data_IF_864774295932
#
_entry.id   IF_864774295932
#
_cell.length_a   1.000
_cell.length_b   1.000
_cell.length_c   1.000
_cell.angle_alpha   90.00
_cell.angle_beta   90.00
_cell.angle_gamma   90.00
#
_symmetry.space_group_name_H-M   'P 1'
#
loop_
_entity.id
_entity.type
_entity.pdbx_description
1 polymer ?
#
# COMPACT_ATOMS: atom_id res chain seq x y z
N UNK A 1 -17.77 -12.55 53.73
CA UNK A 1 -17.82 -12.17 52.88
C UNK A 1 -16.83 -12.60 51.92
N UNK A 2 -17.53 -13.06 50.80
CA UNK A 2 -16.97 -13.93 49.94
C UNK A 2 -16.14 -13.71 48.99
N UNK A 3 -14.77 -14.55 48.38
CA UNK A 3 -13.69 -14.22 47.97
C UNK A 3 -13.92 -13.49 46.20
N UNK A 4 -13.68 -12.29 45.91
CA UNK A 4 -13.36 -11.45 44.27
C UNK A 4 -12.75 -12.25 44.13
N UNK A 5 -11.75 -12.83 44.52
CA UNK A 5 -10.18 -13.17 44.09
C UNK A 5 -10.28 -13.34 42.61
N UNK A 6 -10.95 -14.01 41.80
CA UNK A 6 -10.89 -14.92 40.53
C UNK A 6 -11.32 -13.69 39.96
N UNK A 7 -12.21 -12.91 39.98
CA UNK A 7 -13.00 -11.66 38.92
C UNK A 7 -11.71 -10.72 38.57
N UNK A 8 -11.36 -10.19 39.83
CA UNK A 8 -10.10 -9.37 39.88
C UNK A 8 -9.16 -9.45 39.07
N UNK A 9 -8.55 -11.15 38.89
CA UNK A 9 -7.25 -11.57 38.16
C UNK A 9 -7.32 -11.49 36.55
N UNK A 10 -8.75 -11.83 35.82
CA UNK A 10 -9.12 -11.78 34.53
C UNK A 10 -9.66 -10.23 33.83
N UNK A 11 -9.99 -9.07 34.77
CA UNK A 11 -10.27 -7.64 34.18
C UNK A 11 -8.82 -6.56 34.50
N UNK A 12 -7.75 -7.42 35.14
CA UNK A 12 -6.47 -6.44 35.50
C UNK A 12 -5.40 -7.03 34.47
N UNK A 13 -4.59 -6.09 34.22
CA UNK A 13 -3.04 -6.27 33.43
C UNK A 13 -3.33 -6.34 31.94
N UNK A 14 -4.28 -6.06 31.61
CA UNK A 14 -4.57 -5.77 30.04
C UNK A 14 -3.87 -4.45 29.64
N UNK A 15 -2.83 -4.31 28.97
CA UNK A 15 -2.26 -3.52 27.79
C UNK A 15 -2.57 -3.54 26.10
N UNK A 16 -3.05 -2.55 25.71
CA UNK A 16 -3.69 -2.23 23.78
C UNK A 16 -2.86 -1.07 23.75
N UNK A 17 -2.27 -1.35 22.80
CA UNK A 17 -1.18 -1.00 22.00
C UNK A 17 -1.95 -0.97 20.72
N UNK A 18 -1.80 0.52 19.95
CA UNK A 18 -2.10 0.19 18.26
C UNK A 18 -1.19 1.12 17.77
N UNK A 19 -0.44 1.04 15.97
CA UNK A 19 -0.22 1.76 15.41
C UNK A 19 -1.05 2.11 14.02
N UNK A 20 -1.23 3.37 13.78
CA UNK A 20 -2.08 3.83 12.76
C UNK A 20 -1.18 4.27 11.54
N UNK A 21 -1.12 4.09 10.38
CA UNK A 21 -0.17 4.29 8.82
C UNK A 21 -1.46 4.76 8.18
N UNK A 22 -1.37 6.30 7.66
CA UNK A 22 -2.09 6.94 6.71
C UNK A 22 -1.49 8.03 5.88
N UNK A 23 -1.57 7.66 4.30
CA UNK A 23 -0.63 8.22 3.71
C UNK A 23 -1.52 8.08 1.95
N UNK A 24 -1.67 9.59 1.60
CA UNK A 24 -2.04 9.95 0.55
C UNK A 24 -1.88 8.81 -0.70
N UNK A 25 -0.85 8.64 -0.59
CA UNK A 25 -0.23 7.58 -2.04
C UNK A 25 1.03 8.32 -2.37
N UNK A 26 1.92 7.63 -3.11
CA UNK A 26 3.32 7.74 -3.53
C UNK A 26 3.05 8.71 -5.09
N UNK A 27 3.75 9.53 -4.93
CA UNK A 27 4.03 10.08 -6.89
C UNK A 27 4.39 8.75 -7.58
N UNK A 28 4.47 8.89 -9.39
CA UNK A 28 4.76 8.11 -9.27
C UNK A 28 4.65 8.47 -11.26
N UNK A 29 5.31 8.61 -12.49
CA UNK A 29 5.80 9.10 -13.29
C UNK A 29 4.48 7.56 -14.43
N UNK A 30 4.03 8.23 -15.38
CA UNK A 30 3.48 7.10 -16.58
C UNK A 30 4.73 7.27 -17.30
N UNK A 31 4.94 6.12 -18.37
CA UNK A 31 6.48 5.68 -18.64
C UNK A 31 5.53 5.55 -20.47
N UNK A 32 6.54 5.69 -21.14
CA UNK A 32 6.19 5.61 -23.02
C UNK A 32 6.17 3.95 -23.21
N UNK A 33 6.73 2.86 -22.47
CA UNK A 33 7.12 1.74 -22.54
C UNK A 33 8.17 1.09 -23.61
N UNK A 34 8.87 2.40 -24.16
CA UNK A 34 9.89 2.04 -25.19
C UNK A 34 11.04 3.10 -25.15
N UNK A 35 12.06 3.10 -25.48
CA UNK A 35 13.52 4.00 -25.80
C UNK A 35 12.69 5.19 -27.65
N UNK A 36 11.42 5.75 -27.28
CA UNK A 36 11.36 6.75 -28.51
C UNK A 36 12.49 8.05 -28.19
N UNK A 37 13.08 8.04 -27.75
CA UNK A 37 14.26 9.45 -27.61
C UNK A 37 15.07 8.81 -28.48
N UNK A 38 15.40 7.88 -28.36
CA UNK A 38 16.87 6.76 -29.39
C UNK A 38 18.09 7.74 -28.72
N UNK A 39 17.80 7.39 -27.48
CA UNK A 39 19.28 7.93 -26.15
C UNK A 39 19.60 6.63 -26.06
N UNK A 40 19.66 5.68 -26.33
CA UNK A 40 20.42 4.31 -25.49
C UNK A 40 20.16 4.03 -23.99
N UNK A 41 19.43 4.39 -23.34
CA UNK A 41 18.99 4.12 -21.92
C UNK A 41 18.07 3.65 -21.87
N UNK A 42 18.65 2.35 -21.20
CA UNK A 42 17.75 0.88 -20.66
C UNK A 42 17.52 0.95 -19.38
N UNK A 43 17.77 2.02 -18.52
CA UNK A 43 17.30 1.95 -17.35
C UNK A 43 16.33 2.86 -16.75
N UNK A 44 16.00 4.16 -17.61
CA UNK A 44 14.83 5.50 -17.31
C UNK A 44 14.09 5.25 -18.75
N UNK A 45 12.91 4.36 -18.79
CA UNK A 45 11.78 4.30 -19.56
C UNK A 45 12.26 6.06 -20.11
N UNK A 46 11.56 6.64 -21.11
CA UNK A 46 10.96 7.48 -21.75
C UNK A 46 9.88 7.95 -21.33
N UNK A 47 9.54 9.15 -20.95
CA UNK A 47 8.04 9.76 -20.64
C UNK A 47 7.37 9.98 -21.87
N UNK A 48 6.02 9.42 -21.41
CA UNK A 48 5.01 10.03 -23.02
C UNK A 48 5.21 11.67 -22.84
N UNK A 49 3.59 11.89 -23.85
CA UNK A 49 3.57 13.61 -24.02
C UNK A 49 2.48 13.37 -23.63
N UNK A 50 1.93 14.80 -22.77
CA UNK A 50 0.20 14.76 -22.38
C UNK A 50 -0.47 15.11 -24.02
N UNK A 51 -1.49 14.46 -23.88
CA UNK A 51 -2.51 14.56 -25.25
C UNK A 51 -3.12 15.92 -24.89
N UNK A 52 -3.12 16.68 -25.69
CA UNK A 52 -3.55 18.01 -25.75
C UNK A 52 -5.19 18.10 -25.71
N UNK A 53 -6.12 17.61 -26.81
CA UNK A 53 -6.64 16.83 -27.16
C UNK A 53 -7.59 16.75 -26.00
N UNK A 54 -7.36 15.81 -25.41
CA UNK A 54 -7.95 15.00 -24.12
C UNK A 54 -8.72 15.50 -23.29
N UNK A 55 -10.04 15.64 -22.94
CA UNK A 55 -10.55 16.12 -22.38
C UNK A 55 -11.40 15.06 -21.03
N UNK A 56 -10.90 14.76 -20.04
CA UNK A 56 -11.66 13.94 -18.98
C UNK A 56 -10.25 14.09 -18.15
N UNK A 57 -10.96 12.91 -16.57
CA UNK A 57 -10.04 12.66 -15.65
C UNK A 57 -8.68 12.09 -15.72
N UNK A 58 -8.09 12.38 -15.95
CA UNK A 58 -6.54 11.57 -16.22
C UNK A 58 -6.15 10.64 -14.43
N UNK A 59 -6.89 10.71 -13.98
CA UNK A 59 -7.10 9.95 -12.92
C UNK A 59 -7.99 9.29 -12.15
N UNK A 60 -8.45 7.92 -12.61
CA UNK A 60 -9.56 7.43 -12.52
C UNK A 60 -10.29 6.63 -10.99
N UNK A 61 -8.61 6.31 -10.39
CA UNK A 61 -8.73 5.48 -9.06
C UNK A 61 -9.50 3.99 -9.19
N UNK A 62 -9.37 3.57 -10.35
CA UNK A 62 -9.85 1.83 -10.25
C UNK A 62 -8.54 1.01 -10.37
N UNK A 63 -8.71 0.28 -9.57
CA UNK A 63 -8.16 -0.76 -9.45
C UNK A 63 -7.89 -1.60 -11.06
N UNK A 64 -8.94 -2.02 -11.32
CA UNK A 64 -8.47 -2.01 -12.71
C UNK A 64 -7.63 -1.23 -13.94
N UNK A 65 -7.76 0.05 -14.39
CA UNK A 65 -7.49 1.12 -14.64
C UNK A 65 -7.33 2.68 -14.13
N UNK A 66 -6.26 2.58 -13.62
CA UNK A 66 -5.56 3.96 -12.09
C UNK A 66 -5.96 5.54 -12.97
N UNK A 67 -5.46 5.55 -13.96
CA UNK A 67 -5.76 6.60 -14.98
C UNK A 67 -5.82 6.19 -16.66
N UNK A 68 -6.23 7.21 -17.05
CA UNK A 68 -6.61 6.76 -18.47
C UNK A 68 -5.60 7.16 -19.52
N UNK A 69 -4.98 6.17 -20.15
CA UNK A 69 -4.18 5.92 -20.97
C UNK A 69 -4.27 7.20 -22.24
N UNK A 70 -5.07 7.96 -22.38
CA UNK A 70 -5.85 8.59 -23.58
C UNK A 70 -5.29 9.22 -23.23
N UNK A 71 -5.18 10.40 -21.59
CA UNK A 71 -4.12 11.75 -21.80
C UNK A 71 -3.17 11.59 -21.90
N UNK A 72 -2.10 10.63 -22.52
CA UNK A 72 -1.51 10.68 -23.05
C UNK A 72 -1.22 10.53 -24.56
N UNK A 73 -0.05 10.67 -25.26
CA UNK A 73 0.52 10.32 -27.11
C UNK A 73 2.25 9.86 -26.77
N UNK A 74 2.66 8.83 -27.76
CA UNK A 74 3.64 8.94 -27.43
C UNK A 74 4.43 10.24 -28.17
N UNK A 75 5.57 10.25 -28.02
CA UNK A 75 6.16 11.61 -28.53
C UNK A 75 6.73 11.44 -29.65
N UNK A 76 7.38 12.68 -30.64
CA UNK A 76 7.78 12.54 -31.68
C UNK A 76 9.10 11.45 -31.90
N UNK A 77 8.99 10.32 -32.44
CA UNK A 77 10.42 9.51 -32.58
C UNK A 77 11.66 10.63 -32.42
N UNK A 78 12.94 10.16 -31.88
CA UNK A 78 14.12 11.11 -31.54
C UNK A 78 13.75 12.30 -30.40
N UNK A 79 12.70 12.28 -29.68
CA UNK A 79 12.28 13.42 -28.84
C UNK A 79 12.01 12.88 -27.82
N UNK A 80 12.43 13.49 -26.14
CA UNK A 80 11.75 13.09 -24.99
C UNK A 80 10.61 13.80 -25.02
N UNK A 81 9.32 13.09 -24.47
CA UNK A 81 7.98 13.38 -23.84
C UNK A 81 8.17 14.73 -22.93
N UNK A 82 7.17 15.30 -22.66
CA UNK A 82 6.65 16.40 -21.84
C UNK A 82 6.04 16.53 -20.80
N UNK A 83 5.66 15.22 -20.65
CA UNK A 83 5.46 14.98 -19.20
C UNK A 83 6.40 14.92 -18.19
N UNK A 84 5.65 16.02 -17.17
CA UNK A 84 6.38 16.24 -15.56
C UNK A 84 6.77 14.65 -15.26
N UNK A 85 7.59 15.07 -13.93
CA UNK A 85 8.21 13.22 -13.29
C UNK A 85 7.31 13.63 -12.36
N UNK A 86 6.69 12.28 -11.68
CA UNK A 86 5.92 12.34 -10.13
C UNK A 86 4.49 13.43 -10.93
N UNK A 87 4.01 13.05 -11.61
CA UNK A 87 2.89 13.83 -12.20
C UNK A 87 1.38 13.38 -11.26
N UNK A 88 1.27 12.13 -11.53
CA UNK A 88 0.42 11.43 -11.15
C UNK A 88 0.64 10.73 -9.85
N UNK A 89 -0.06 10.54 -8.88
CA UNK A 89 -0.30 9.61 -7.05
C UNK A 89 -1.47 8.53 -7.53
N UNK A 90 -0.46 7.56 -7.26
CA UNK A 90 -0.80 6.19 -6.47
C UNK A 90 -2.24 6.20 -5.75
N UNK A 91 -2.49 5.04 -5.33
CA UNK A 91 -3.48 4.81 -4.20
C UNK A 91 -2.69 5.61 -3.07
N UNK A 92 -3.80 5.35 -1.97
CA UNK A 92 -3.09 6.08 -0.47
C UNK A 92 -2.97 4.41 0.32
N UNK A 93 -2.72 4.67 1.53
CA UNK A 93 -2.18 3.71 2.44
C UNK A 93 -3.02 3.96 3.76
N UNK A 94 -3.75 2.92 4.19
CA UNK A 94 -4.51 3.12 5.42
C UNK A 94 -4.32 1.66 6.15
N UNK A 95 -3.69 1.88 6.91
CA UNK A 95 -3.06 0.23 8.14
C UNK A 95 -3.44 0.71 9.13
N UNK A 96 -3.32 0.07 10.28
CA UNK A 96 -4.16 -0.32 11.47
C UNK A 96 -3.62 -1.36 12.13
N UNK A 97 -2.15 -1.68 13.06
CA UNK A 97 -1.98 -2.65 13.60
C UNK A 97 -2.10 -2.36 15.34
N UNK A 98 -2.65 -3.32 15.41
CA UNK A 98 -2.99 -3.50 17.36
C UNK A 98 -2.05 -4.68 18.22
N UNK A 99 -1.59 -4.39 19.30
CA UNK A 99 -1.29 -5.41 20.28
C UNK A 99 -1.68 -5.90 21.69
N UNK A 100 -2.50 -6.43 21.58
CA UNK A 100 -3.24 -6.83 23.30
C UNK A 100 -2.08 -7.69 24.34
N UNK A 101 -1.36 -7.02 25.15
CA UNK A 101 -1.22 -7.90 26.22
C UNK A 101 -1.77 -8.27 27.14
N UNK A 102 -1.78 -9.31 27.77
CA UNK A 102 -2.61 -9.67 29.35
C UNK A 102 -1.46 -10.31 30.56
N UNK A 103 -1.00 -9.14 31.33
CA UNK A 103 0.03 -9.93 32.39
C UNK A 103 -0.97 -10.53 33.59
N UNK A 104 -0.84 -11.78 33.69
CA UNK A 104 -1.64 -12.47 35.15
C UNK A 104 -0.64 -13.12 36.30
N UNK A 105 -0.57 -12.66 37.39
CA UNK A 105 0.19 -13.55 38.68
C UNK A 105 -0.59 -14.96 38.76
N UNK A 106 0.15 -16.38 38.38
CA UNK A 106 -0.52 -17.28 38.60
C UNK A 106 -0.33 -17.92 40.47
N UNK A 107 0.99 -17.59 40.79
CA UNK A 107 1.43 -17.31 42.11
C UNK A 107 1.78 -16.06 42.34
N UNK A 108 2.78 -16.12 43.54
CA UNK A 108 3.63 -15.23 43.83
C UNK A 108 5.12 -15.57 43.18
N UNK A 109 5.31 -16.48 43.12
CA UNK A 109 6.68 -17.05 41.71
C UNK A 109 6.49 -17.18 40.25
N UNK A 110 5.29 -17.13 40.06
CA UNK A 110 4.93 -17.35 38.93
C UNK A 110 4.26 -16.44 37.90
N UNK A 111 4.26 -15.91 36.92
CA UNK A 111 3.49 -14.98 35.71
C UNK A 111 3.20 -15.34 34.70
N UNK A 112 2.31 -15.07 34.13
CA UNK A 112 1.80 -15.40 32.65
C UNK A 112 1.48 -14.11 32.04
N UNK A 113 2.14 -14.18 30.80
CA UNK A 113 2.15 -13.37 29.66
C UNK A 113 1.63 -13.60 28.89
N UNK A 114 0.15 -13.45 28.50
CA UNK A 114 -0.40 -13.31 26.94
C UNK A 114 -0.41 -12.26 26.21
N UNK A 115 -0.09 -12.61 24.57
CA UNK A 115 0.13 -11.83 23.57
C UNK A 115 -0.62 -11.41 22.60
N UNK A 116 -1.76 -11.33 22.13
CA UNK A 116 -1.75 -11.23 20.96
C UNK A 116 -1.76 -9.72 19.77
N UNK A 117 -1.11 -10.34 18.54
CA UNK A 117 -0.81 -9.10 17.68
C UNK A 117 -1.33 -9.04 16.27
N UNK A 118 -2.32 -8.13 15.90
CA UNK A 118 -3.17 -7.93 14.69
C UNK A 118 -2.31 -6.94 13.64
N UNK A 119 -1.76 -7.69 12.92
CA UNK A 119 -1.37 -6.41 11.31
C UNK A 119 -2.45 -6.67 10.81
N UNK A 120 -2.78 -4.96 9.85
CA UNK A 120 -3.78 -4.74 9.44
C UNK A 120 -5.21 -5.29 10.12
N UNK A 121 -5.27 -5.17 11.19
CA UNK A 121 -6.31 -5.11 11.84
C UNK A 121 -7.63 -5.22 11.45
N UNK A 122 -8.43 -4.22 10.59
CA UNK A 122 -9.04 -4.12 9.75
C UNK A 122 -9.64 -4.46 8.57
N UNK A 123 -8.26 -5.74 8.16
CA UNK A 123 -8.27 -5.88 6.84
C UNK A 123 -8.40 -5.49 5.52
N UNK A 124 -7.80 -3.65 5.76
CA UNK A 124 -7.88 -3.16 4.68
C UNK A 124 -7.09 -3.33 3.45
N UNK A 125 -7.63 -3.56 2.30
CA UNK A 125 -6.82 -3.59 1.23
C UNK A 125 -5.89 -2.64 0.79
N UNK A 126 -4.65 -2.28 0.61
CA UNK A 126 -4.17 -1.63 0.44
C UNK A 126 -3.53 -1.53 -0.88
N UNK A 127 -3.95 -1.43 -1.82
CA UNK A 127 -3.12 -1.11 -3.44
C UNK A 127 -2.05 -0.50 -3.44
N UNK A 128 -1.35 -1.66 -4.46
CA UNK A 128 -0.20 -1.02 -4.97
C UNK A 128 0.23 0.06 -5.75
N UNK A 129 1.55 0.83 -6.19
CA UNK A 129 1.39 1.23 -7.52
C UNK A 129 1.15 0.83 -8.72
N UNK A 130 0.20 1.83 -9.60
CA UNK A 130 -0.19 1.19 -11.12
C UNK A 130 0.99 0.40 -11.88
N UNK A 131 0.71 0.19 -12.87
CA UNK A 131 1.93 -0.10 -14.07
C UNK A 131 1.64 1.09 -14.97
N UNK A 132 2.99 2.04 -14.48
CA UNK A 132 3.44 2.75 -15.52
C UNK A 132 3.43 3.07 -16.73
N UNK A 133 3.38 1.85 -17.72
CA UNK A 133 3.66 1.82 -19.29
C UNK A 133 2.33 1.91 -19.98
N UNK A 134 2.58 3.01 -20.96
CA UNK A 134 1.08 3.55 -21.19
C UNK A 134 0.71 2.87 -22.50
N UNK A 135 2.37 2.70 -23.52
CA UNK A 135 2.37 2.07 -24.16
C UNK A 135 2.81 0.98 -24.68
N UNK A 136 2.68 0.02 -25.56
CA UNK A 136 3.13 -1.67 -26.43
C UNK A 136 2.99 -1.27 -27.83
N UNK A 137 4.25 -1.12 -28.24
CA UNK A 137 4.37 -0.52 -29.50
C UNK A 137 3.94 0.86 -29.80
N UNK A 138 3.29 0.71 -30.52
CA UNK A 138 2.07 2.24 -31.05
C UNK A 138 1.06 2.28 -30.72
N UNK A 139 0.52 1.42 -30.17
CA UNK A 139 -1.17 0.99 -29.27
C UNK A 139 -1.02 1.29 -27.82
N UNK A 140 -1.69 1.77 -27.34
CA UNK A 140 -1.76 0.99 -25.88
C UNK A 140 -1.58 0.19 -24.89
N UNK A 141 -0.75 -0.03 -23.46
CA UNK A 141 -0.94 -0.82 -23.28
C UNK A 141 -2.35 -1.49 -22.26
N UNK A 142 -2.55 -2.91 -22.57
CA UNK A 142 -3.07 -3.22 -22.40
C UNK A 142 -3.55 -3.60 -20.89
N UNK A 143 -2.15 -3.04 -19.89
CA UNK A 143 -2.26 -3.15 -18.64
C UNK A 143 -1.73 -1.77 -17.95
N UNK A 144 -2.22 -0.68 -18.68
CA UNK A 144 -1.82 0.92 -18.40
C UNK A 144 -2.66 0.88 -17.54
N UNK A 145 -2.05 1.60 -16.34
CA UNK A 145 -2.60 1.62 -15.33
C UNK A 145 -3.14 0.94 -13.55
N UNK A 146 -3.29 -0.88 -14.52
CA UNK A 146 -3.59 -1.72 -14.09
C UNK A 146 -2.77 -1.99 -12.13
N UNK A 147 -3.57 -2.06 -11.50
CA UNK A 147 -2.67 -2.62 -10.30
C UNK A 147 -3.15 -4.09 -10.31
N UNK A 148 -2.35 -4.60 -9.47
CA UNK A 148 -1.83 -6.64 -9.46
C UNK A 148 -1.53 -6.99 -8.35
N UNK A 149 -1.05 -6.13 -7.24
CA UNK A 149 -0.45 -6.36 -5.81
C UNK A 149 -0.87 -5.40 -5.19
N UNK A 150 -0.96 -5.88 -3.75
CA UNK A 150 -0.88 -4.74 -2.53
C UNK A 150 0.20 -4.48 -1.88
N UNK A 151 -0.04 -2.84 -1.39
CA UNK A 151 1.27 -2.46 -0.99
C UNK A 151 1.54 -3.17 0.73
N UNK A 152 0.90 -3.98 1.35
CA UNK A 152 0.84 -4.14 2.73
C UNK A 152 -0.15 -5.81 2.32
N UNK A 153 0.38 -6.67 3.50
CA UNK A 153 -0.46 -7.75 3.52
C UNK A 153 -1.52 -7.96 3.83
N UNK A 154 -2.21 -9.54 3.92
CA UNK A 154 -3.75 -9.53 4.52
C UNK A 154 -3.43 -9.55 5.87
N UNK A 155 -4.37 -9.63 6.92
CA UNK A 155 -4.60 -9.32 7.85
C UNK A 155 -3.99 -10.97 8.50
N UNK A 156 -2.96 -10.44 9.41
CA UNK A 156 -2.12 -11.55 10.39
C UNK A 156 -2.53 -11.34 11.91
N UNK A 157 -2.54 -12.42 12.20
CA UNK A 157 -3.00 -12.75 13.98
C UNK A 157 -1.82 -13.39 14.74
N UNK A 158 -0.94 -12.84 15.26
CA UNK A 158 -0.59 -13.95 16.27
C UNK A 158 -0.65 -14.21 17.39
N UNK A 159 -0.28 -14.96 18.16
CA UNK A 159 -0.26 -15.00 19.75
C UNK A 159 0.45 -15.95 20.07
N UNK A 160 1.33 -15.65 21.55
CA UNK A 160 2.34 -15.65 22.12
C UNK A 160 2.11 -16.11 23.69
N UNK A 161 2.33 -16.79 24.28
CA UNK A 161 2.54 -16.95 25.09
C UNK A 161 3.77 -17.11 26.09
N UNK A 162 4.52 -16.68 27.46
CA UNK A 162 5.25 -16.45 28.14
C UNK A 162 4.88 -17.15 29.51
N UNK A 163 5.79 -17.62 30.27
CA UNK A 163 5.72 -17.98 31.68
C UNK A 163 6.73 -17.13 32.35
N UNK A 164 6.82 -16.44 32.90
CA UNK A 164 7.63 -15.66 34.02
C UNK A 164 7.85 -16.17 35.29
N UNK A 165 9.06 -16.06 35.93
CA UNK A 165 9.51 -16.85 37.24
C UNK A 165 10.60 -16.31 37.74
#
# INVERSE_FOLDING_TARGET
>A
MANASGFGKIITGWQLNGITTLLSGFPFTPQAGSNRSGDGDTRNPDRPSVNPTFSGPVVLKRQTQWFDPNAFILPIAGTYGNLGRGTLRGPGLANVDLSLLKNTAISERFGLQFRAEFFNALNHTNLATPNPIVFSGTGFSPSAGLITTTATTSRQIQFGLKLVY
#
